data_IF_231835529794
#
_entry.id   IF_231835529794
#
_cell.length_a   1.000
_cell.length_b   1.000
_cell.length_c   1.000
_cell.angle_alpha   90.00
_cell.angle_beta   90.00
_cell.angle_gamma   90.00
#
_symmetry.space_group_name_H-M   'P 1'
#
loop_
_entity.id
_entity.type
_entity.pdbx_description
1 polymer ?
#
# COMPACT_ATOMS: atom_id res chain seq x y z
N UNK A 1 21.90 -3.71 6.37
CA UNK A 1 21.56 -4.68 5.45
C UNK A 1 20.89 -5.91 7.04
N UNK A 2 19.59 -5.65 7.05
CA UNK A 2 19.02 -6.53 8.16
C UNK A 2 18.89 -8.20 8.02
N UNK A 3 19.71 -8.85 8.64
CA UNK A 3 19.88 -10.59 8.12
C UNK A 3 18.84 -11.02 9.01
N UNK A 4 17.60 -11.69 8.94
CA UNK A 4 16.66 -11.76 9.70
C UNK A 4 15.73 -12.77 8.82
N UNK A 5 15.28 -13.93 8.95
CA UNK A 5 15.50 -15.18 8.52
C UNK A 5 13.63 -15.77 8.08
N UNK A 6 13.92 -16.45 7.09
CA UNK A 6 12.79 -16.53 5.64
C UNK A 6 11.64 -16.61 5.88
N UNK A 7 10.78 -15.84 4.93
CA UNK A 7 9.49 -15.92 4.47
C UNK A 7 9.47 -16.79 3.82
N UNK A 8 7.54 -17.37 3.70
CA UNK A 8 7.32 -18.79 2.95
C UNK A 8 7.31 -18.86 1.49
N UNK A 9 7.65 -20.02 0.97
CA UNK A 9 6.53 -20.11 -0.09
C UNK A 9 5.40 -21.20 -0.51
N UNK A 10 4.55 -20.73 -1.12
CA UNK A 10 3.66 -21.84 -1.80
C UNK A 10 3.95 -22.93 -2.02
N UNK A 11 3.84 -24.36 -1.34
CA UNK A 11 3.24 -25.47 -2.24
C UNK A 11 4.28 -26.36 -3.21
N UNK A 12 5.19 -26.91 -2.19
CA UNK A 12 5.55 -27.92 -2.83
C UNK A 12 4.64 -29.14 -2.51
N UNK A 13 3.78 -30.02 -3.08
CA UNK A 13 3.20 -30.90 -2.56
C UNK A 13 3.78 -31.89 -1.75
N UNK A 14 3.53 -31.59 -0.16
CA UNK A 14 4.17 -32.78 0.32
C UNK A 14 2.80 -33.36 0.95
N UNK A 15 2.79 -34.29 -0.13
CA UNK A 15 1.67 -35.33 -0.28
C UNK A 15 3.02 -36.53 1.10
N UNK A 16 2.24 -36.70 1.64
CA UNK A 16 3.17 -37.78 2.43
C UNK A 16 3.12 -39.22 1.51
N UNK A 17 4.25 -39.48 0.81
CA UNK A 17 4.60 -40.40 0.16
C UNK A 17 3.83 -41.92 0.93
N UNK A 18 2.24 -42.15 0.77
CA UNK A 18 2.18 -43.38 1.28
C UNK A 18 2.59 -44.34 0.28
N UNK A 19 3.28 -45.59 0.97
CA UNK A 19 4.10 -46.48 0.67
C UNK A 19 3.66 -47.75 -0.85
N UNK A 20 2.33 -47.32 -1.24
CA UNK A 20 1.79 -47.89 -2.05
C UNK A 20 1.50 -46.81 -3.36
N UNK A 21 1.87 -45.71 -3.19
CA UNK A 21 1.59 -44.74 -4.46
C UNK A 21 -0.18 -44.30 -4.19
N UNK A 22 -0.67 -45.01 -3.39
CA UNK A 22 -2.23 -44.32 -3.38
C UNK A 22 -2.51 -42.97 -2.65
N UNK A 23 -3.33 -41.99 -2.97
CA UNK A 23 -3.62 -41.27 -2.65
C UNK A 23 -4.55 -41.06 -1.40
N UNK A 24 -4.60 -40.43 -0.49
CA UNK A 24 -5.01 -40.26 0.65
C UNK A 24 -6.88 -40.75 0.05
N UNK A 25 -7.28 -39.76 -0.60
CA UNK A 25 -8.71 -39.75 -1.20
C UNK A 25 -8.75 -41.32 -1.78
N UNK A 26 -8.03 -41.66 -2.15
CA UNK A 26 -8.17 -43.13 -2.83
C UNK A 26 -8.40 -44.02 -1.62
N UNK A 27 -7.59 -44.24 -0.56
CA UNK A 27 -7.62 -44.83 0.12
C UNK A 27 -9.19 -44.76 1.15
N UNK A 28 -9.27 -43.42 1.31
CA UNK A 28 -10.97 -42.97 2.45
C UNK A 28 -11.85 -43.86 1.03
N UNK A 29 -12.07 -43.48 -0.31
CA UNK A 29 -13.10 -43.92 -1.30
C UNK A 29 -12.70 -45.70 -0.98
N UNK A 30 -11.55 -45.98 -0.96
CA UNK A 30 -12.05 -47.37 -0.83
C UNK A 30 -12.52 -48.06 0.23
N UNK A 31 -12.04 -47.52 1.26
CA UNK A 31 -12.80 -48.11 3.20
C UNK A 31 -14.06 -47.81 2.81
N UNK A 32 -15.12 -46.55 1.98
CA UNK A 32 -15.96 -45.97 2.36
C UNK A 32 -16.81 -47.01 1.57
N UNK A 33 -15.85 -47.43 0.32
CA UNK A 33 -16.94 -48.03 -0.90
C UNK A 33 -17.15 -49.75 0.04
N UNK A 34 -15.93 -50.02 0.83
CA UNK A 34 -16.00 -51.64 1.42
C UNK A 34 -17.08 -51.87 2.41
N UNK A 35 -17.29 -50.12 3.71
CA UNK A 35 -17.93 -50.34 4.95
C UNK A 35 -19.52 -50.00 4.01
N UNK A 36 -19.48 -49.63 2.81
CA UNK A 36 -20.81 -49.61 2.33
C UNK A 36 -21.28 -51.25 1.49
N UNK A 37 -20.48 -51.71 0.70
CA UNK A 37 -20.80 -53.11 0.70
C UNK A 37 -21.18 -53.95 1.55
N UNK A 38 -20.73 -54.02 2.87
CA UNK A 38 -20.73 -54.51 4.06
C UNK A 38 -22.02 -54.34 4.76
N UNK A 39 -22.38 -53.25 4.74
CA UNK A 39 -24.01 -52.20 4.95
C UNK A 39 -24.97 -52.95 4.15
N UNK A 40 -24.73 -52.84 2.81
CA UNK A 40 -25.82 -52.73 1.71
C UNK A 40 -26.45 -54.22 1.50
N UNK A 41 -25.26 -55.05 1.21
CA UNK A 41 -25.52 -56.48 0.98
C UNK A 41 -25.87 -57.13 2.19
N UNK A 42 -26.13 -57.27 3.53
CA UNK A 42 -27.33 -58.10 4.13
C UNK A 42 -28.34 -57.48 4.53
N UNK A 43 -28.60 -56.16 3.86
CA UNK A 43 -29.84 -55.36 3.83
C UNK A 43 -30.57 -55.54 2.58
N UNK A 44 -29.92 -55.31 1.38
CA UNK A 44 -30.71 -56.34 0.36
C UNK A 44 -31.28 -57.56 0.72
N UNK A 45 -30.62 -58.51 1.20
CA UNK A 45 -30.98 -59.92 1.32
C UNK A 45 -32.02 -59.82 2.11
N UNK A 46 -32.10 -58.83 3.30
CA UNK A 46 -33.01 -58.83 4.05
C UNK A 46 -34.84 -58.53 3.76
N UNK A 47 -34.64 -57.58 2.87
CA UNK A 47 -35.50 -57.22 1.84
C UNK A 47 -36.12 -58.44 0.81
N UNK A 48 -35.51 -58.71 -0.02
CA UNK A 48 -35.31 -60.34 -0.18
C UNK A 48 -36.30 -60.97 0.30
N UNK A 49 -36.02 -61.16 1.56
CA UNK A 49 -37.11 -62.14 2.46
C UNK A 49 -37.93 -61.51 2.90
N UNK A 50 -38.23 -60.11 3.11
CA UNK A 50 -39.00 -59.27 3.52
C UNK A 50 -40.48 -59.63 2.45
N UNK A 51 -39.93 -59.95 1.19
CA UNK A 51 -41.14 -59.70 0.33
C UNK A 51 -42.62 -61.38 0.64
N UNK A 52 -41.24 -62.03 0.93
CA UNK A 52 -42.26 -63.50 1.33
C UNK A 52 -42.72 -63.24 2.46
N UNK A 53 -42.77 -62.60 3.66
CA UNK A 53 -43.24 -61.86 4.25
C UNK A 53 -44.62 -61.43 4.53
N UNK A 54 -44.22 -60.15 3.31
CA UNK A 54 -45.53 -59.49 2.88
C UNK A 54 -46.64 -59.97 1.87
N UNK A 55 -46.26 -61.25 1.44
CA UNK A 55 -46.96 -61.55 0.24
C UNK A 55 -47.93 -63.39 1.46
N UNK A 56 -47.79 -63.10 2.70
CA UNK A 56 -48.84 -63.88 3.91
C UNK A 56 -50.44 -63.60 3.97
N UNK A 57 -50.72 -62.56 3.07
CA UNK A 57 -51.82 -61.95 2.64
C UNK A 57 -51.80 -61.53 1.54
N UNK A 58 -53.18 -61.65 1.23
CA UNK A 58 -53.69 -61.25 -0.31
C UNK A 58 -53.32 -59.60 -0.57
N UNK A 59 -51.95 -59.77 -1.34
CA UNK A 59 -51.45 -57.83 -1.41
C UNK A 59 -51.60 -57.94 -3.55
N UNK A 60 -51.67 -56.72 -3.70
CA UNK A 60 -51.58 -56.87 -4.93
C UNK A 60 -50.32 -57.37 -5.73
N UNK A 61 -50.05 -57.66 -7.05
CA UNK A 61 -48.83 -58.05 -7.54
C UNK A 61 -47.77 -56.83 -7.94
N UNK A 62 -47.98 -55.86 -7.59
CA UNK A 62 -47.26 -54.37 -7.83
C UNK A 62 -46.30 -54.63 -6.52
N UNK A 63 -46.47 -54.45 -5.62
CA UNK A 63 -45.68 -54.54 -4.48
C UNK A 63 -44.32 -55.61 -4.59
N UNK A 64 -44.65 -56.90 -5.30
CA UNK A 64 -43.35 -57.37 -5.31
C UNK A 64 -42.61 -56.78 -6.55
N UNK A 65 -42.71 -56.21 -7.65
CA UNK A 65 -42.04 -55.36 -8.52
C UNK A 65 -41.27 -54.09 -7.55
N UNK A 66 -42.15 -53.79 -6.37
CA UNK A 66 -41.43 -52.68 -5.73
C UNK A 66 -40.58 -53.51 -4.83
N UNK A 67 -40.61 -54.39 -4.47
CA UNK A 67 -39.54 -55.29 -3.08
C UNK A 67 -38.24 -55.46 -4.44
N UNK A 68 -38.85 -56.26 -5.42
CA UNK A 68 -37.53 -56.45 -6.13
C UNK A 68 -36.58 -54.99 -6.86
N UNK A 69 -37.29 -54.14 -7.36
CA UNK A 69 -36.52 -52.78 -7.31
C UNK A 69 -35.94 -52.37 -6.63
N UNK A 70 -36.35 -52.46 -4.84
CA UNK A 70 -35.75 -52.05 -3.72
C UNK A 70 -34.34 -52.57 -3.25
N UNK A 71 -34.27 -54.08 -3.57
CA UNK A 71 -33.28 -54.82 -3.40
C UNK A 71 -32.03 -54.42 -4.37
N UNK A 72 -32.16 -54.12 -5.31
CA UNK A 72 -31.37 -53.21 -6.40
C UNK A 72 -30.75 -52.02 -6.56
N UNK A 73 -31.48 -51.20 -5.80
CA UNK A 73 -30.90 -50.06 -5.32
C UNK A 73 -31.61 -48.78 -5.25
N UNK A 74 -31.11 -48.00 -4.20
CA UNK A 74 -31.80 -46.45 -3.56
C UNK A 74 -32.96 -46.10 -4.78
N UNK A 75 -33.30 -45.96 -5.89
CA UNK A 75 -34.83 -45.59 -6.41
C UNK A 75 -35.88 -46.64 -6.35
N UNK A 76 -35.68 -47.87 -6.04
CA UNK A 76 -36.30 -48.92 -5.94
C UNK A 76 -36.79 -48.72 -4.46
N UNK A 77 -36.10 -48.00 -3.99
CA UNK A 77 -35.96 -48.60 -2.22
C UNK A 77 -36.84 -46.79 -1.88
N UNK A 78 -36.73 -45.93 -2.38
CA UNK A 78 -37.33 -44.51 -2.63
C UNK A 78 -38.74 -45.28 -3.18
N UNK A 79 -39.34 -45.90 -3.70
CA UNK A 79 -40.15 -46.20 -4.76
C UNK A 79 -40.99 -47.33 -3.36
N UNK A 80 -40.52 -48.69 -2.92
CA UNK A 80 -41.13 -49.13 -1.90
C UNK A 80 -41.37 -48.29 -0.40
N UNK A 81 -40.48 -47.20 -0.05
CA UNK A 81 -40.72 -46.74 0.80
C UNK A 81 -42.72 -45.69 1.04
N UNK A 82 -42.94 -45.38 -0.54
CA UNK A 82 -44.16 -45.00 -0.61
C UNK A 82 -45.20 -46.37 -0.45
N UNK A 83 -44.97 -47.09 -0.68
CA UNK A 83 -45.92 -48.22 -0.78
C UNK A 83 -46.17 -49.06 0.38
N UNK A 84 -45.18 -49.38 0.96
CA UNK A 84 -44.92 -49.62 2.49
C UNK A 84 -45.51 -49.16 3.71
N UNK A 85 -45.52 -47.99 3.52
CA UNK A 85 -45.65 -46.99 4.81
C UNK A 85 -44.77 -46.90 5.71
N UNK A 86 -43.18 -46.77 5.64
CA UNK A 86 -42.28 -46.47 6.89
C UNK A 86 -41.57 -47.76 6.92
N UNK A 87 -41.12 -49.03 5.30
CA UNK A 87 -40.31 -49.73 6.06
C UNK A 87 -39.36 -49.10 6.33
N UNK A 88 -38.39 -49.38 7.69
CA UNK A 88 -36.72 -48.96 8.31
C UNK A 88 -36.08 -49.64 7.43
N UNK A 89 -36.30 -50.39 7.01
CA UNK A 89 -34.81 -51.71 5.56
C UNK A 89 -35.04 -50.51 4.82
N UNK A 90 -35.89 -49.60 3.78
CA UNK A 90 -35.87 -49.30 3.08
C UNK A 90 -35.05 -47.78 2.79
N UNK A 91 -35.90 -47.10 3.91
CA UNK A 91 -35.05 -46.14 4.86
C UNK A 91 -33.56 -46.41 4.66
N UNK A 92 -33.19 -47.10 5.24
CA UNK A 92 -31.19 -47.21 5.71
C UNK A 92 -30.86 -47.83 4.51
N UNK A 93 -31.24 -48.34 3.61
CA UNK A 93 -30.81 -48.41 2.66
C UNK A 93 -30.47 -47.23 1.85
N UNK A 94 -31.44 -46.17 1.76
CA UNK A 94 -31.52 -45.00 0.43
C UNK A 94 -30.68 -44.00 1.53
N UNK A 95 -30.65 -44.09 3.04
CA UNK A 95 -30.18 -42.99 3.69
C UNK A 95 -28.24 -43.87 3.72
N UNK A 96 -27.86 -44.44 3.67
CA UNK A 96 -26.55 -45.46 3.76
C UNK A 96 -26.07 -44.92 2.41
N UNK A 97 -26.75 -44.99 1.26
CA UNK A 97 -26.74 -44.63 0.06
C UNK A 97 -26.09 -43.44 -0.71
N UNK A 98 -26.93 -42.33 0.36
CA UNK A 98 -26.84 -41.06 -0.17
C UNK A 98 -25.89 -40.51 0.91
N UNK A 99 -25.68 -40.63 2.15
CA UNK A 99 -24.61 -40.19 2.87
C UNK A 99 -23.45 -40.93 2.82
N UNK A 100 -22.77 -42.09 2.01
CA UNK A 100 -21.76 -42.11 1.60
C UNK A 100 -21.22 -41.40 0.79
N UNK A 101 -21.50 -41.30 -0.23
CA UNK A 101 -21.23 -40.42 -1.30
C UNK A 101 -20.43 -38.65 -1.15
N UNK A 102 -21.80 -38.31 -0.20
CA UNK A 102 -21.58 -36.88 0.10
C UNK A 102 -20.79 -36.67 1.29
N UNK A 103 -20.41 -37.73 2.16
CA UNK A 103 -19.61 -37.60 3.62
C UNK A 103 -17.91 -38.11 2.89
N UNK A 104 -18.04 -38.69 2.15
CA UNK A 104 -16.22 -39.13 1.42
C UNK A 104 -15.83 -37.74 0.85
N UNK A 105 -16.62 -37.15 -0.27
CA UNK A 105 -16.11 -35.85 -0.79
C UNK A 105 -16.25 -34.41 0.62
N UNK A 106 -17.12 -34.44 1.28
CA UNK A 106 -16.88 -33.74 2.38
C UNK A 106 -15.57 -33.69 3.57
N UNK A 107 -14.99 -34.89 3.54
CA UNK A 107 -14.57 -35.08 4.77
C UNK A 107 -12.65 -34.47 4.42
N UNK A 108 -12.43 -34.31 3.10
CA UNK A 108 -10.96 -34.04 2.77
C UNK A 108 -10.54 -32.37 2.55
N UNK A 109 -9.87 -31.85 3.24
CA UNK A 109 -9.59 -30.75 2.93
C UNK A 109 -8.53 -30.38 3.44
N UNK A 110 -7.50 -30.11 2.30
CA UNK A 110 -6.11 -29.81 1.93
C UNK A 110 -5.73 -28.42 2.50
N UNK A 111 -5.17 -28.38 3.63
CA UNK A 111 -5.14 -26.90 4.00
C UNK A 111 -3.47 -26.62 3.30
N UNK A 112 -3.70 -25.35 2.80
CA UNK A 112 -2.35 -24.86 2.08
C UNK A 112 -1.58 -24.61 3.33
N UNK A 113 -0.50 -25.06 3.77
CA UNK A 113 0.58 -24.87 4.54
C UNK A 113 1.88 -24.39 4.33
N UNK A 114 1.84 -22.81 4.35
CA UNK A 114 3.15 -22.44 4.45
C UNK A 114 4.96 -22.70 4.87
N UNK A 115 5.32 -23.23 4.31
CA UNK A 115 6.51 -23.97 4.31
C UNK A 115 8.11 -23.11 4.53
N UNK A 116 8.84 -23.02 5.13
CA UNK A 116 9.67 -22.36 4.98
C UNK A 116 10.85 -22.46 3.98
N UNK A 117 11.15 -21.86 2.80
CA UNK A 117 11.98 -22.23 2.11
C UNK A 117 13.48 -21.83 2.10
N UNK A 118 14.60 -22.04 1.97
CA UNK A 118 15.46 -21.72 1.70
C UNK A 118 15.84 -20.30 0.64
N UNK A 119 15.93 -19.29 1.05
CA UNK A 119 16.08 -18.19 0.22
C UNK A 119 15.90 -16.82 1.31
N UNK A 120 16.60 -16.05 0.74
CA UNK A 120 16.72 -14.28 1.54
C UNK A 120 15.97 -13.49 0.96
N UNK A 121 14.69 -12.79 1.73
CA UNK A 121 13.96 -11.70 1.18
C UNK A 121 14.39 -10.70 1.93
N UNK A 122 15.02 -9.76 0.81
CA UNK A 122 15.70 -8.15 1.46
C UNK A 122 14.46 -6.89 0.85
N UNK A 123 15.09 -6.20 1.93
CA UNK A 123 13.72 -4.90 2.22
C UNK A 123 15.14 -3.71 2.06
N UNK A 124 14.90 -2.49 1.13
CA UNK A 124 16.27 -1.57 1.53
C UNK A 124 15.71 -0.76 2.71
N UNK A 125 16.08 -0.20 3.82
CA UNK A 125 16.18 0.73 5.01
C UNK A 125 17.56 1.38 5.10
N UNK A 126 17.25 2.64 4.96
CA UNK A 126 18.02 3.40 5.63
C UNK A 126 18.33 3.95 6.85
N UNK A 127 19.80 3.52 7.82
CA UNK A 127 20.29 3.80 9.16
C UNK A 127 20.56 4.58 9.41
N UNK A 128 21.14 5.51 8.62
CA UNK A 128 21.62 6.81 8.46
C UNK A 128 22.03 7.30 7.51
N UNK A 129 21.76 8.79 7.54
CA UNK A 129 22.42 9.83 5.97
C UNK A 129 23.40 10.63 6.52
N UNK A 130 24.52 10.28 6.28
CA UNK A 130 26.06 11.05 6.65
C UNK A 130 26.57 10.82 5.37
N UNK A 131 27.06 11.89 5.38
CA UNK A 131 27.87 12.70 3.69
C UNK A 131 28.69 12.94 3.99
N UNK A 132 30.24 13.19 4.12
CA UNK A 132 31.36 14.54 4.31
C UNK A 132 32.76 14.12 3.39
N UNK A 133 32.49 14.95 2.39
CA UNK A 133 34.14 15.01 1.65
C UNK A 133 34.46 16.69 1.44
N UNK A 134 35.80 16.65 1.32
CA UNK A 134 36.72 17.60 0.87
C UNK A 134 36.71 17.31 -0.76
N UNK A 135 36.34 16.62 -1.26
CA UNK A 135 36.40 16.53 -2.54
C UNK A 135 35.08 17.24 -3.63
N UNK A 136 35.33 18.08 -3.89
CA UNK A 136 34.41 18.50 -5.13
C UNK A 136 33.31 18.04 -6.27
N UNK A 137 34.38 16.81 -6.77
CA UNK A 137 33.56 16.06 -7.27
C UNK A 137 32.59 15.25 -6.91
N UNK A 138 32.70 14.78 -5.36
CA UNK A 138 32.21 13.96 -4.76
C UNK A 138 30.73 14.25 -4.36
N UNK A 139 30.81 15.91 -3.63
CA UNK A 139 30.17 16.87 -3.76
C UNK A 139 29.23 16.98 -4.96
N UNK A 140 29.46 17.36 -5.70
CA UNK A 140 28.75 16.98 -7.29
C UNK A 140 28.08 16.13 -7.30
N UNK A 141 29.10 15.01 -7.48
CA UNK A 141 27.81 13.38 -7.82
C UNK A 141 26.43 12.96 -6.44
N UNK A 142 27.10 13.56 -5.38
CA UNK A 142 26.01 13.39 -4.23
C UNK A 142 24.48 14.99 -4.83
N UNK A 143 24.72 15.95 -5.33
CA UNK A 143 23.86 17.08 -5.77
C UNK A 143 23.09 16.14 -6.86
N UNK A 144 24.02 15.59 -7.87
CA UNK A 144 22.94 15.21 -8.89
C UNK A 144 22.10 14.13 -8.52
N UNK A 145 22.83 13.22 -7.57
CA UNK A 145 21.32 11.91 -7.01
C UNK A 145 20.07 12.72 -6.13
N UNK A 146 20.53 14.07 -5.68
CA UNK A 146 19.40 14.28 -4.54
C UNK A 146 18.77 14.99 -5.89
N UNK A 147 18.78 15.63 -7.22
CA UNK A 147 18.67 16.87 -7.74
C UNK A 147 17.30 15.42 -8.96
N UNK A 148 18.08 14.25 -8.95
CA UNK A 148 17.70 13.05 -9.53
C UNK A 148 16.06 12.96 -8.62
N UNK A 149 16.41 12.63 -7.51
CA UNK A 149 15.54 12.50 -6.59
C UNK A 149 14.35 13.11 -6.40
N UNK A 150 14.64 14.41 -6.43
CA UNK A 150 13.37 15.09 -6.38
C UNK A 150 12.52 15.42 -7.98
N UNK A 151 13.28 15.17 -8.70
CA UNK A 151 12.93 15.22 -10.37
C UNK A 151 11.82 14.11 -10.38
N UNK A 152 12.37 12.94 -9.91
CA UNK A 152 11.55 12.03 -10.23
C UNK A 152 10.34 11.87 -8.87
N UNK A 153 10.13 12.59 -8.22
CA UNK A 153 9.36 12.86 -6.89
C UNK A 153 8.49 13.78 -7.61
N UNK A 154 8.85 15.25 -8.37
CA UNK A 154 8.04 15.96 -8.77
C UNK A 154 7.18 15.31 -10.16
N UNK A 155 7.57 14.13 -11.47
CA UNK A 155 7.47 13.50 -12.30
C UNK A 155 5.86 12.93 -12.07
N UNK A 156 5.51 12.56 -10.85
CA UNK A 156 3.88 11.63 -10.91
C UNK A 156 3.24 12.92 -10.44
N UNK A 157 2.26 12.54 -10.24
CA UNK A 157 0.64 13.16 -10.52
C UNK A 157 0.58 13.45 -8.80
N UNK A 158 0.12 14.60 -9.00
CA UNK A 158 -0.65 15.00 -7.40
C UNK A 158 -1.66 13.46 -6.90
N UNK A 159 -2.07 13.18 -7.81
CA UNK A 159 -3.29 11.65 -7.21
C UNK A 159 -2.94 10.92 -7.24
N UNK A 160 -1.37 10.57 -7.49
CA UNK A 160 -0.60 9.37 -6.82
C UNK A 160 0.52 9.36 -6.16
N UNK A 161 0.69 8.35 -5.53
CA UNK A 161 1.99 8.36 -4.14
C UNK A 161 2.98 7.68 -5.51
N UNK A 162 4.78 8.44 -5.29
CA UNK A 162 5.46 7.68 -5.57
C UNK A 162 5.94 6.52 -4.86
N UNK A 163 5.95 5.51 -5.74
CA UNK A 163 6.06 4.33 -5.02
C UNK A 163 7.71 3.84 -4.19
N UNK A 164 7.64 3.60 -3.63
CA UNK A 164 8.98 2.96 -2.67
C UNK A 164 9.46 1.81 -3.29
N UNK A 165 10.58 1.78 -3.02
CA UNK A 165 11.90 0.60 -3.64
C UNK A 165 10.99 -0.76 -3.28
N UNK A 166 10.98 -1.76 -4.66
CA UNK A 166 9.89 -3.23 -4.42
C UNK A 166 11.36 -3.61 -3.16
N UNK A 167 10.64 -4.87 -2.44
CA UNK A 167 11.27 -5.66 -1.99
C UNK A 167 11.20 -6.81 -2.61
N UNK A 168 12.87 -7.58 -2.29
CA UNK A 168 12.79 -8.46 -3.40
C UNK A 168 12.47 -9.82 -2.39
N UNK A 169 11.26 -10.64 -2.70
CA UNK A 169 11.08 -11.75 -2.24
C UNK A 169 10.91 -12.98 -3.54
N UNK A 170 11.85 -14.01 -2.88
CA UNK A 170 12.36 -15.08 -3.67
C UNK A 170 10.74 -15.90 -3.92
N UNK A 171 9.52 -15.73 -3.06
CA UNK A 171 8.95 -16.96 -2.46
C UNK A 171 7.43 -16.18 -2.98
N UNK A 172 6.13 -16.76 -3.20
CA UNK A 172 4.96 -16.12 -3.70
C UNK A 172 4.33 -15.12 -1.85
N UNK A 173 4.70 -15.57 -1.12
CA UNK A 173 4.71 -14.84 0.13
C UNK A 173 6.08 -15.15 0.89
N UNK A 174 5.86 -13.73 1.15
CA UNK A 174 7.01 -13.35 2.02
C UNK A 174 6.70 -12.39 3.58
N UNK A 175 6.86 -12.57 4.79
CA UNK A 175 6.39 -12.00 5.92
C UNK A 175 7.73 -11.70 6.39
N UNK A 176 8.01 -10.33 6.56
CA UNK A 176 9.09 -9.37 7.39
C UNK A 176 8.60 -8.63 8.61
N UNK A 177 9.26 -8.63 9.45
CA UNK A 177 8.99 -7.93 10.93
C UNK A 177 9.03 -6.55 10.47
N UNK A 178 8.05 -5.98 11.36
CA UNK A 178 8.06 -4.27 11.27
C UNK A 178 9.27 -4.15 11.57
N UNK A 179 9.97 -3.09 10.80
CA UNK A 179 10.87 -2.53 10.57
C UNK A 179 10.81 -1.01 10.38
N UNK A 180 11.93 -0.22 11.15
CA UNK A 180 11.83 1.53 10.77
C UNK A 180 12.95 1.80 9.74
N UNK A 181 12.57 3.13 9.10
CA UNK A 181 13.82 3.62 8.82
C UNK A 181 13.99 5.03 8.57
N UNK A 182 15.48 5.75 8.69
CA UNK A 182 15.36 6.94 7.75
C UNK A 182 14.47 7.37 6.27
N UNK A 183 13.53 8.80 7.18
CA UNK A 183 13.27 8.92 6.16
C UNK A 183 12.84 10.33 5.54
N UNK A 184 12.41 11.13 4.85
CA UNK A 184 12.04 12.01 4.31
C UNK A 184 10.88 12.43 4.52
N UNK A 185 9.87 13.32 5.54
CA UNK A 185 8.81 13.57 5.53
C UNK A 185 8.16 15.11 5.00
N UNK A 186 6.82 14.70 4.40
CA UNK A 186 6.72 16.28 4.60
C UNK A 186 5.35 16.79 5.45
N UNK A 187 5.74 18.14 5.82
CA UNK A 187 4.02 18.47 6.09
C UNK A 187 3.72 20.11 5.53
N UNK A 188 2.79 20.15 5.71
CA UNK A 188 1.98 21.41 5.36
C UNK A 188 0.80 22.34 6.17
N UNK A 189 0.94 23.52 5.82
CA UNK A 189 -0.33 24.23 6.89
C UNK A 189 -0.46 25.63 5.99
N UNK A 190 -1.96 25.38 5.60
CA UNK A 190 -2.57 26.91 5.28
C UNK A 190 -2.27 28.16 5.54
N UNK A 191 -1.38 28.83 5.00
CA UNK A 191 -1.31 30.11 5.58
C UNK A 191 -2.00 31.53 4.79
N UNK A 192 -3.16 31.14 4.58
CA UNK A 192 -3.63 32.35 3.28
C UNK A 192 -3.93 33.35 4.27
N UNK A 193 -4.55 33.13 4.87
CA UNK A 193 -5.40 34.25 6.32
C UNK A 193 -4.14 35.20 6.44
N UNK A 194 -2.97 35.15 6.40
CA UNK A 194 -1.53 36.00 6.84
C UNK A 194 -1.09 36.45 5.87
N UNK A 195 -2.36 35.85 4.71
CA UNK A 195 -1.46 36.75 3.45
C UNK A 195 -2.16 38.15 2.93
N UNK A 196 -1.35 39.25 2.75
CA UNK A 196 -1.03 40.78 2.75
C UNK A 196 -1.67 40.86 0.83
N UNK A 197 -2.69 41.32 0.28
CA UNK A 197 -2.34 41.36 -1.23
C UNK A 197 -2.90 42.81 -1.48
N UNK A 198 -2.30 43.23 -2.28
CA UNK A 198 -2.71 44.82 -2.62
C UNK A 198 -2.67 44.92 -3.98
N UNK A 199 -3.97 45.56 -4.74
CA UNK A 199 -4.03 45.63 -6.00
C UNK A 199 -4.30 47.08 -6.21
N UNK A 200 -2.66 47.57 -7.08
CA UNK A 200 -3.19 49.02 -7.70
C UNK A 200 -3.82 48.97 -8.79
N UNK A 201 -5.06 49.48 -9.05
CA UNK A 201 -5.57 49.90 -10.29
C UNK A 201 -4.63 50.82 -11.39
N UNK A 202 -3.95 49.89 -12.19
CA UNK A 202 -3.30 50.42 -13.23
C UNK A 202 -4.40 51.16 -14.57
N UNK A 203 -3.61 52.25 -15.35
CA UNK A 203 -4.84 53.03 -16.36
C UNK A 203 -4.80 52.11 -17.46
N UNK A 204 -3.20 51.41 -17.40
CA UNK A 204 -3.34 50.49 -18.58
C UNK A 204 -3.20 48.64 -17.80
N UNK A 205 -4.59 47.93 -18.55
CA UNK A 205 -4.23 46.35 -18.26
C UNK A 205 -3.17 46.05 -18.00
N UNK A 206 -2.23 44.73 -17.31
CA UNK A 206 -3.39 44.16 -16.36
C UNK A 206 -2.64 45.34 -15.04
N UNK A 207 -3.79 44.95 -13.78
CA UNK A 207 -3.59 45.87 -12.66
C UNK A 207 -2.44 44.79 -11.99
N UNK A 208 -1.56 46.43 -11.14
CA UNK A 208 -0.20 45.59 -10.82
C UNK A 208 -0.82 44.85 -8.99
N UNK A 209 -0.66 43.49 -8.88
CA UNK A 209 -1.24 43.02 -7.49
C UNK A 209 0.19 42.30 -7.06
N UNK A 210 0.12 42.46 -5.46
CA UNK A 210 1.31 42.29 -5.23
C UNK A 210 0.57 41.17 -3.75
N UNK A 211 1.40 40.36 -2.90
CA UNK A 211 1.06 39.28 -2.46
C UNK A 211 1.95 39.56 -1.24
N UNK A 212 1.62 39.72 -0.07
CA UNK A 212 3.33 39.71 1.14
C UNK A 212 2.70 39.11 2.41
N UNK A 213 3.77 38.28 2.86
CA UNK A 213 3.65 37.56 4.15
C UNK A 213 4.01 38.42 5.47
N UNK A 214 4.15 38.53 6.42
CA UNK A 214 4.37 38.87 8.10
C UNK A 214 6.10 37.93 7.67
N UNK A 215 6.44 36.78 7.35
CA UNK A 215 7.88 36.68 7.20
C UNK A 215 9.03 37.17 6.28
N UNK A 216 8.34 38.04 5.97
CA UNK A 216 8.85 39.01 4.69
C UNK A 216 9.04 38.80 2.68
N UNK A 217 8.19 37.47 3.25
CA UNK A 217 8.28 36.82 1.50
C UNK A 217 6.81 37.40 0.75
N UNK A 218 7.46 37.63 -0.44
CA UNK A 218 6.32 38.32 -1.42
C UNK A 218 6.58 37.73 -2.99
N UNK A 219 5.15 37.64 -4.00
CA UNK A 219 5.01 37.56 -4.95
C UNK A 219 4.51 38.93 -5.56
N UNK A 220 4.89 39.24 -7.00
CA UNK A 220 4.60 39.84 -7.80
C UNK A 220 3.27 38.72 -8.86
N UNK A 221 2.41 39.17 -8.42
CA UNK A 221 1.35 38.55 -9.01
C UNK A 221 0.56 39.37 -10.17
N UNK A 222 0.97 40.26 -10.90
CA UNK A 222 1.01 41.49 -11.90
C UNK A 222 1.18 40.30 -13.31
N UNK A 223 0.22 40.39 -14.10
CA UNK A 223 0.16 39.82 -15.48
C UNK A 223 -0.55 39.38 -15.79
N UNK A 224 -0.65 39.34 -17.53
CA UNK A 224 -1.80 38.40 -18.05
C UNK A 224 -1.43 36.65 -18.27
N UNK A 225 -1.71 36.19 -17.39
CA UNK A 225 -1.56 34.61 -16.95
C UNK A 225 -2.99 33.93 -16.21
N UNK A 226 -3.22 32.63 -16.48
CA UNK A 226 -4.03 31.72 -16.30
C UNK A 226 -4.00 32.02 -14.83
N UNK A 227 -2.81 31.39 -14.07
CA UNK A 227 -2.49 31.79 -12.87
C UNK A 227 -0.72 31.82 -12.98
N UNK A 228 -0.45 31.79 -11.47
CA UNK A 228 0.87 31.98 -11.28
C UNK A 228 1.34 30.81 -10.00
N UNK A 229 1.96 30.33 -9.94
CA UNK A 229 2.74 30.01 -8.93
C UNK A 229 4.49 30.87 -8.32
N UNK A 230 4.38 31.07 -7.14
CA UNK A 230 6.14 31.40 -6.95
C UNK A 230 5.66 30.63 -5.40
N UNK A 231 6.97 29.63 -5.42
CA UNK A 231 7.78 28.91 -4.79
C UNK A 231 8.91 29.99 -4.05
N UNK A 232 9.06 29.88 -2.90
CA UNK A 232 10.29 30.67 -2.49
C UNK A 232 10.34 29.98 -0.82
N UNK A 233 12.05 29.52 -0.35
CA UNK A 233 12.41 29.29 0.51
C UNK A 233 12.64 30.18 1.59
N UNK A 234 12.36 29.70 2.57
CA UNK A 234 12.17 30.40 4.22
C UNK A 234 13.17 29.80 5.08
N UNK A 235 13.53 30.72 5.73
CA UNK A 235 14.40 30.52 7.17
C UNK A 235 13.39 30.87 8.50
N UNK A 236 12.39 31.26 8.09
CA UNK A 236 11.65 31.55 9.03
C UNK A 236 9.81 31.56 8.29
N UNK A 237 9.72 30.55 8.84
CA UNK A 237 8.28 29.66 8.42
C UNK A 237 6.95 30.25 9.44
N UNK A 238 6.31 30.76 9.06
CA UNK A 238 5.02 31.61 10.12
C UNK A 238 4.45 30.67 10.79
N UNK A 239 4.06 29.35 10.22
CA UNK A 239 3.09 27.78 10.71
C UNK A 239 4.56 26.80 10.46
N UNK A 240 5.13 25.99 11.68
CA UNK A 240 5.54 24.92 12.37
C UNK A 240 5.89 24.54 13.18
N UNK A 241 5.55 23.18 13.33
CA UNK A 241 5.33 22.24 14.65
C UNK A 241 6.64 21.46 14.71
N UNK A 242 7.74 21.55 13.93
CA UNK A 242 8.74 20.36 13.13
C UNK A 242 10.17 21.17 13.65
N UNK A 243 11.15 19.92 14.69
CA UNK A 243 12.04 20.84 15.42
C UNK A 243 13.12 20.90 14.14
N UNK A 244 13.68 22.21 14.34
CA UNK A 244 14.59 23.04 13.24
C UNK A 244 15.33 22.58 12.94
N UNK A 245 16.03 21.42 14.37
CA UNK A 245 17.58 20.08 13.59
C UNK A 245 17.17 18.90 12.69
N UNK A 246 15.93 18.97 12.51
CA UNK A 246 15.40 17.41 11.25
C UNK A 246 14.76 17.93 10.05
N UNK A 247 15.00 19.81 10.64
CA UNK A 247 14.04 20.50 9.02
C UNK A 247 15.41 20.70 8.25
N UNK A 248 14.82 19.98 6.88
CA UNK A 248 15.63 19.85 5.83
C UNK A 248 15.77 21.11 4.65
N UNK A 249 14.26 21.50 4.50
CA UNK A 249 13.78 22.56 3.69
C UNK A 249 12.50 23.24 3.78
N UNK A 250 12.38 24.47 4.52
CA UNK A 250 10.87 25.22 3.67
C UNK A 250 10.52 25.83 3.14
N UNK A 251 9.63 25.80 2.74
CA UNK A 251 9.01 26.74 1.25
C UNK A 251 7.50 27.54 1.49
N UNK A 252 7.70 28.63 0.58
CA UNK A 252 6.09 28.67 0.66
C UNK A 252 5.96 28.97 -0.30
N UNK A 253 4.67 28.42 -0.99
CA UNK A 253 3.90 28.29 -2.10
C UNK A 253 2.87 29.60 -1.73
N UNK A 254 3.24 30.38 -2.82
CA UNK A 254 2.33 32.15 -3.21
C UNK A 254 1.18 31.49 -4.51
N UNK A 255 0.31 31.04 -4.19
CA UNK A 255 -0.84 31.32 -5.71
C UNK A 255 -2.29 32.24 -6.25
N UNK A 256 -1.74 32.46 -7.16
CA UNK A 256 -2.64 33.36 -8.29
C UNK A 256 -3.70 31.98 -8.83
N UNK A 257 -4.99 31.84 -9.03
CA UNK A 257 -5.37 30.81 -9.72
C UNK A 257 -6.74 31.67 -10.48
N UNK A 258 -7.03 31.35 -11.60
CA UNK A 258 -8.25 31.88 -12.57
C UNK A 258 -9.38 30.57 -12.23
N UNK A 259 -10.31 30.45 -11.58
CA UNK A 259 -11.73 29.73 -11.77
C UNK A 259 -13.11 30.44 -11.97
N UNK A 260 -13.07 30.59 -13.28
CA UNK A 260 -14.09 31.50 -14.00
C UNK A 260 -14.25 33.04 -13.69
N UNK A 261 -15.26 33.64 -13.31
CA UNK A 261 -15.46 34.48 -13.12
C UNK A 261 -14.39 35.55 -11.56
N UNK A 262 -13.81 34.26 -10.79
CA UNK A 262 -13.38 34.54 -9.60
C UNK A 262 -12.04 33.88 -9.54
N UNK A 263 -11.15 34.78 -8.84
CA UNK A 263 -9.44 34.56 -8.85
C UNK A 263 -9.41 34.16 -7.56
N UNK A 264 -8.65 33.34 -7.44
CA UNK A 264 -8.13 32.71 -6.08
C UNK A 264 -7.20 32.82 -5.82
N UNK A 265 -6.53 33.11 -4.85
CA UNK A 265 -5.47 33.93 -4.20
C UNK A 265 -5.21 33.36 -2.70
N UNK A 266 -4.03 32.45 -2.50
CA UNK A 266 -3.49 32.19 -1.43
C UNK A 266 -2.27 31.58 -1.30
N UNK A 267 -1.79 31.36 0.24
CA UNK A 267 -0.59 31.23 0.28
C UNK A 267 -0.60 29.70 1.54
N UNK A 268 0.42 28.63 1.01
CA UNK A 268 1.00 28.02 1.32
C UNK A 268 2.16 27.49 2.34
N UNK A 269 2.48 26.60 3.64
CA UNK A 269 3.91 26.85 4.02
C UNK A 269 3.78 25.11 4.15
N UNK A 270 5.20 24.68 3.28
CA UNK A 270 5.59 23.41 3.92
C UNK A 270 7.21 23.20 3.64
N UNK A 271 7.29 21.92 4.82
CA UNK A 271 8.41 21.54 5.18
C UNK A 271 8.94 19.96 4.72
N UNK A 272 9.91 20.14 4.09
CA UNK A 272 10.73 18.88 4.41
C UNK A 272 12.04 18.74 5.54
N UNK A 273 11.47 17.02 6.45
CA UNK A 273 12.06 17.06 7.11
C UNK A 273 12.78 15.57 7.28
N UNK A 274 13.74 15.22 8.37
CA UNK A 274 13.97 14.38 8.34
C UNK A 274 12.68 13.27 9.74
N UNK A 275 12.33 12.21 8.93
CA UNK A 275 11.65 11.46 10.63
C UNK A 275 11.63 10.19 10.39
N UNK A 276 11.37 9.06 11.23
CA UNK A 276 11.23 7.60 11.09
C UNK A 276 10.02 7.12 10.96
N UNK A 277 10.36 6.19 10.25
CA UNK A 277 8.57 5.54 9.50
C UNK A 277 9.13 4.44 9.71
N UNK A 278 7.99 3.80 10.81
CA UNK A 278 8.18 2.14 10.63
C UNK A 278 7.05 1.36 9.90
N UNK A 279 7.38 0.41 9.18
CA UNK A 279 6.75 0.07 8.28
C UNK A 279 6.41 -1.91 8.61
N UNK A 280 5.00 -1.86 8.38
CA UNK A 280 4.61 -3.63 7.95
C UNK A 280 4.62 -3.36 6.95
N UNK A 281 5.70 -5.07 6.45
CA UNK A 281 5.82 -4.78 5.35
C UNK A 281 5.42 -6.59 5.14
N UNK A 282 4.63 -6.87 3.98
CA UNK A 282 4.20 -8.28 3.97
C UNK A 282 4.13 -8.66 2.13
N UNK A 283 4.20 -9.46 1.73
CA UNK A 283 4.07 -10.24 -0.09
C UNK A 283 3.29 -11.02 0.08
N UNK A 284 2.20 -11.07 -0.58
CA UNK A 284 1.39 -12.14 -0.60
C UNK A 284 0.41 -12.39 -2.00
N UNK A 285 0.22 -13.62 -2.86
CA UNK A 285 0.32 -13.60 -4.17
C UNK A 285 1.61 -13.03 -5.07
N UNK A 286 2.12 -12.58 -4.62
CA UNK A 286 3.29 -11.67 -5.25
C UNK A 286 2.84 -10.21 -5.18
N UNK A 287 1.84 -9.73 -4.40
CA UNK A 287 1.59 -8.38 -4.62
C UNK A 287 2.89 -7.72 -2.93
N UNK A 288 3.23 -6.74 -3.07
CA UNK A 288 3.33 -6.40 -2.22
C UNK A 288 2.22 -5.54 -1.48
N UNK A 289 2.37 -5.55 0.03
CA UNK A 289 1.54 -4.79 0.42
C UNK A 289 2.38 -4.10 1.89
N UNK A 290 2.71 -2.63 1.42
CA UNK A 290 3.69 -1.80 2.65
C UNK A 290 3.05 -0.84 3.61
N UNK A 291 2.66 -0.90 4.68
CA UNK A 291 1.66 0.36 5.59
C UNK A 291 2.98 0.71 6.46
N UNK A 292 2.52 2.27 6.45
CA UNK A 292 3.31 2.81 7.46
C UNK A 292 2.63 3.18 9.21
N UNK A 293 2.99 1.97 9.87
CA UNK A 293 2.49 2.22 11.40
C UNK A 293 2.69 3.35 12.41
N UNK A 294 3.72 3.97 11.87
CA UNK A 294 3.83 4.88 13.07
C UNK A 294 5.11 5.88 12.28
N UNK A 295 5.05 7.16 12.55
CA UNK A 295 6.42 7.83 12.18
C UNK A 295 6.63 8.87 13.70
N UNK A 296 8.02 9.12 13.88
CA UNK A 296 8.07 9.61 14.75
C UNK A 296 9.48 10.94 14.34
N UNK A 297 9.32 11.93 15.20
CA UNK A 297 10.26 13.01 15.22
C UNK A 297 11.29 13.26 15.94
N UNK A 298 11.13 12.46 16.92
CA UNK A 298 12.16 12.83 18.32
C UNK A 298 13.49 13.04 18.09
N UNK A 299 14.23 13.70 18.32
CA UNK A 299 15.68 14.62 17.67
C UNK A 299 16.76 13.79 18.91
N UNK A 300 17.42 13.09 18.99
CA UNK A 300 18.09 12.96 20.08
C UNK A 300 19.46 13.27 19.66
N UNK A 301 20.51 14.09 20.52
CA UNK A 301 22.08 14.34 20.15
C UNK A 301 22.93 12.79 20.37
N UNK A 302 23.35 12.00 19.73
CA UNK A 302 23.92 10.80 19.72
C UNK A 302 25.22 10.39 19.33
N UNK A 303 26.29 9.73 19.86
CA UNK A 303 27.42 9.53 19.23
C UNK A 303 27.11 8.93 18.31
N UNK A 304 28.02 8.99 17.26
CA UNK A 304 27.46 7.77 15.70
C UNK A 304 29.12 7.59 15.67
N UNK A 305 29.63 6.26 15.07
CA UNK A 305 30.49 5.77 14.93
C UNK A 305 30.61 5.50 13.43
N UNK A 306 31.66 6.71 12.86
CA UNK A 306 31.46 7.23 11.31
C UNK A 306 31.97 5.85 10.46
N UNK A 307 31.58 5.64 9.45
CA UNK A 307 32.84 4.67 7.90
C UNK A 307 34.76 5.12 8.28
N UNK A 308 35.15 3.91 8.24
CA UNK A 308 36.31 4.09 8.03
C UNK A 308 37.32 4.95 9.18
N UNK A 309 37.33 4.69 10.32
CA UNK A 309 38.09 4.93 11.18
C UNK A 309 38.15 6.64 10.99
N UNK A 310 36.93 6.83 10.72
CA UNK A 310 36.86 9.01 11.18
C UNK A 310 36.40 8.85 12.79
N UNK A 311 36.47 8.19 13.55
CA UNK A 311 36.23 8.08 15.00
C UNK A 311 34.70 8.11 15.12
N UNK A 312 33.97 8.73 16.66
CA UNK A 312 32.81 9.13 16.95
C UNK A 312 32.71 10.29 16.63
N UNK A 313 30.99 10.91 16.39
CA UNK A 313 31.31 12.16 15.66
C UNK A 313 29.70 12.29 16.50
N UNK A 314 29.33 13.70 17.60
CA UNK A 314 28.13 13.76 18.15
C UNK A 314 27.59 14.57 17.00
N UNK A 315 26.08 13.43 16.34
CA UNK A 315 25.22 14.13 15.27
C UNK A 315 23.48 13.92 15.71
N UNK A 316 23.17 14.82 15.20
CA UNK A 316 21.85 14.70 15.68
C UNK A 316 21.12 13.03 15.48
N UNK A 317 20.35 12.50 15.89
CA UNK A 317 19.63 11.53 15.35
C UNK A 317 18.20 11.66 15.69
N UNK A 318 17.46 10.71 15.21
CA UNK A 318 16.32 10.45 15.34
C UNK A 318 15.78 8.98 16.24
N UNK A 319 15.08 9.05 17.07
CA UNK A 319 15.02 7.89 17.71
C UNK A 319 14.33 6.74 16.73
N UNK A 320 14.93 5.85 17.22
CA UNK A 320 13.75 4.08 16.95
C UNK A 320 12.99 3.95 17.33
N UNK A 321 11.84 3.88 17.09
CA UNK A 321 10.79 3.66 17.85
C UNK A 321 10.64 2.12 18.23
N UNK A 322 10.98 0.93 17.06
CA UNK A 322 11.20 -0.37 17.75
C UNK A 322 12.17 -0.88 18.68
N UNK A 323 13.64 -0.20 18.84
CA UNK A 323 14.53 -0.88 19.00
C UNK A 323 14.83 0.78 20.13
N UNK A 324 14.90 0.56 21.46
CA UNK A 324 15.28 1.37 22.72
C UNK A 324 16.99 1.58 22.53
N UNK A 325 17.19 2.52 21.85
CA UNK A 325 18.78 2.87 22.49
C UNK A 325 19.24 2.98 20.81
N UNK A 326 18.60 2.40 19.55
CA UNK A 326 18.82 2.36 18.36
C UNK A 326 18.29 3.73 17.67
N UNK A 327 19.68 4.76 17.45
CA UNK A 327 19.02 6.13 16.83
C UNK A 327 19.49 6.01 14.95
N UNK A 328 18.43 6.75 14.27
CA UNK A 328 19.36 6.88 12.91
C UNK A 328 19.85 8.43 12.78
N UNK A 329 21.24 8.13 12.68
CA UNK A 329 22.01 9.97 12.62
C UNK A 329 21.93 10.21 11.36
N UNK A 330 21.82 11.46 10.85
CA UNK A 330 21.77 12.32 9.90
C UNK A 330 22.59 14.00 10.30
N UNK A 331 23.54 13.87 9.50
CA UNK A 331 24.78 15.18 9.17
C UNK A 331 25.69 15.10 8.20
N UNK A 332 26.32 15.95 8.16
CA UNK A 332 27.92 15.97 7.11
C UNK A 332 27.19 17.31 6.07
N UNK A 333 28.29 17.36 5.19
CA UNK A 333 28.33 18.21 3.80
C UNK A 333 27.47 17.85 3.23
N UNK A 334 26.90 16.80 3.15
CA UNK A 334 25.97 16.74 2.18
C UNK A 334 24.46 16.80 2.45
N UNK A 335 24.17 17.54 3.67
CA UNK A 335 23.07 17.76 4.02
C UNK A 335 22.61 19.47 3.54
N UNK A 336 24.13 20.02 2.97
CA UNK A 336 23.73 21.36 2.28
C UNK A 336 23.67 21.09 0.84
N UNK A 337 24.23 20.18 0.42
CA UNK A 337 24.19 20.14 -0.96
C UNK A 337 22.53 19.30 -1.40
N UNK A 338 21.90 18.87 -0.35
CA UNK A 338 20.33 18.41 -0.38
C UNK A 338 19.79 19.13 -0.39
N UNK A 339 20.11 20.52 0.58
CA UNK A 339 19.51 22.25 0.68
C UNK A 339 19.60 22.72 -0.60
N UNK A 340 20.75 22.68 -1.16
CA UNK A 340 20.74 23.38 -2.38
C UNK A 340 20.65 22.72 -3.21
N UNK A 341 19.96 21.95 -3.88
CA UNK A 341 19.49 21.06 -4.65
C UNK A 341 17.89 21.35 -4.03
N UNK A 342 17.60 20.82 -3.29
CA UNK A 342 15.98 21.62 -3.36
C UNK A 342 15.93 23.12 -3.23
N UNK A 343 16.69 24.26 -2.80
CA UNK A 343 16.57 25.53 -3.22
C UNK A 343 16.24 25.35 -4.63
N UNK A 344 17.38 24.54 -5.09
CA UNK A 344 17.05 25.03 -7.10
C UNK A 344 15.97 24.71 -7.59
N UNK A 345 15.26 23.38 -6.88
CA UNK A 345 14.16 22.88 -7.59
C UNK A 345 13.10 23.55 -7.23
N UNK A 346 13.24 23.89 -5.98
CA UNK A 346 11.53 25.00 -5.43
C UNK A 346 12.07 26.50 -5.82
N UNK A 347 13.22 26.74 -5.55
CA UNK A 347 12.74 28.30 -5.94
C UNK A 347 12.31 28.76 -7.11
N UNK A 348 11.56 29.42 -7.57
CA UNK A 348 11.11 29.53 -8.81
C UNK A 348 9.75 30.33 -8.59
N UNK A 349 9.42 30.83 -9.89
CA UNK A 349 7.84 31.24 -10.58
C UNK A 349 7.37 30.48 -11.54
N UNK A 350 6.16 30.08 -12.12
CA UNK A 350 6.04 29.92 -13.37
C UNK A 350 4.47 30.61 -13.67
N UNK A 351 4.16 30.57 -14.76
CA UNK A 351 2.80 31.25 -15.16
C UNK A 351 2.53 30.56 -16.86
N UNK A 352 1.52 30.72 -16.98
CA UNK A 352 0.70 30.16 -17.95
C UNK A 352 0.23 31.18 -18.67
N UNK A 353 1.01 31.20 -20.26
CA UNK A 353 0.51 32.46 -21.52
C UNK A 353 1.37 33.72 -21.17
N UNK A 354 1.74 34.11 -20.03
CA UNK A 354 2.83 35.55 -19.61
C UNK A 354 4.45 35.87 -20.95
N UNK A 355 4.37 37.03 -21.15
CA UNK A 355 5.42 37.23 -22.05
C UNK A 355 6.66 37.49 -21.42
N UNK A 356 6.50 37.34 -19.95
CA UNK A 356 7.40 37.63 -19.23
C UNK A 356 8.29 36.13 -19.08
N UNK A 357 9.76 36.47 -18.75
CA UNK A 357 10.78 35.62 -18.23
C UNK A 357 10.35 34.74 -17.14
N UNK A 358 9.53 33.36 -16.69
CA UNK A 358 9.15 32.70 -15.90
C UNK A 358 10.69 32.01 -15.69
N UNK A 359 11.02 32.42 -14.25
CA UNK A 359 12.07 31.41 -13.61
C UNK A 359 11.91 29.97 -13.78
N UNK A 360 11.74 29.23 -15.02
CA UNK A 360 11.66 28.17 -15.18
C UNK A 360 12.41 27.04 -14.22
N UNK A 361 11.68 27.19 -12.97
CA UNK A 361 11.84 25.41 -12.12
C UNK A 361 10.86 24.68 -12.26
N UNK A 362 11.02 23.29 -12.13
CA UNK A 362 10.22 22.26 -12.67
C UNK A 362 8.98 22.48 -11.75
N UNK A 363 9.45 22.36 -10.55
CA UNK A 363 8.22 22.47 -9.68
C UNK A 363 7.27 23.41 -9.34
N UNK A 364 8.01 24.70 -9.59
CA UNK A 364 6.22 25.74 -9.99
C UNK A 364 5.27 25.20 -10.65
N UNK A 365 5.72 25.00 -12.16
CA UNK A 365 4.99 24.71 -13.37
C UNK A 365 3.83 23.42 -12.36
N UNK A 366 4.68 22.57 -12.05
CA UNK A 366 4.13 21.31 -11.15
C UNK A 366 3.15 21.33 -10.38
N UNK A 367 3.17 22.39 -9.42
CA UNK A 367 2.33 22.98 -8.97
C UNK A 367 1.32 23.66 -9.41
N UNK A 368 1.89 24.71 -9.99
CA UNK A 368 0.18 25.00 -11.33
C UNK A 368 -0.51 24.25 -11.91
N UNK A 369 0.24 23.29 -12.98
CA UNK A 369 -0.29 22.50 -12.91
C UNK A 369 -1.68 21.01 -11.96
N UNK A 370 -1.43 21.03 -11.17
CA UNK A 370 -2.62 20.57 -9.97
C UNK A 370 -3.04 21.42 -9.44
N UNK A 371 -2.68 22.66 -9.11
CA UNK A 371 -3.50 23.37 -8.37
C UNK A 371 -4.78 24.06 -9.63
N UNK A 372 -4.34 24.31 -10.61
CA UNK A 372 -5.00 24.75 -12.08
C UNK A 372 -6.11 23.46 -12.46
N UNK A 373 -5.99 22.57 -12.96
CA UNK A 373 -6.22 21.33 -13.10
C UNK A 373 -6.74 20.37 -12.48
N UNK A 374 -6.26 20.27 -11.28
CA UNK A 374 -6.40 19.02 -10.51
C UNK A 374 -8.22 18.78 -9.99
N UNK A 375 -8.65 19.56 -10.16
CA UNK A 375 -10.52 19.59 -9.60
C UNK A 375 -11.02 18.36 -10.70
N UNK A 376 -10.39 19.21 -12.02
CA UNK A 376 -10.73 18.23 -13.48
C UNK A 376 -10.00 16.97 -13.08
N UNK A 377 -8.81 16.71 -12.73
CA UNK A 377 -7.89 15.31 -12.85
C UNK A 377 -8.83 14.43 -11.72
N UNK A 378 -9.60 15.16 -10.50
CA UNK A 378 -10.03 14.27 -9.69
C UNK A 378 -11.19 13.69 -10.46
N UNK A 379 -12.19 14.50 -10.90
CA UNK A 379 -13.63 14.10 -12.07
C UNK A 379 -13.09 13.18 -12.62
N UNK A 380 -12.01 12.97 -13.32
CA UNK A 380 -11.70 12.27 -14.89
C UNK A 380 -11.46 10.64 -13.95
N UNK A 381 -10.84 11.04 -12.23
CA UNK A 381 -10.54 9.63 -11.73
C UNK A 381 -12.30 9.25 -10.93
N UNK A 382 -13.28 10.03 -11.26
CA UNK A 382 -14.50 9.45 -10.53
C UNK A 382 -15.00 10.18 -9.15
N UNK A 383 -14.01 11.24 -8.53
CA UNK A 383 -14.45 12.11 -7.62
C UNK A 383 -14.40 13.09 -7.95
N UNK A 384 -16.49 13.34 -8.74
CA UNK A 384 -16.73 14.94 -8.76
C UNK A 384 -16.82 15.56 -7.54
N UNK A 385 -17.11 16.96 -7.95
CA UNK A 385 -17.61 17.83 -7.06
C UNK A 385 -16.56 18.40 -6.31
N UNK A 386 -15.29 17.85 -6.16
CA UNK A 386 -14.35 17.86 -4.96
C UNK A 386 -14.29 20.06 -4.82
N UNK A 387 -14.07 20.23 -3.26
CA UNK A 387 -13.70 21.52 -3.53
C UNK A 387 -12.39 22.22 -4.01
N UNK A 388 -12.36 23.89 -4.46
CA UNK A 388 -11.30 24.32 -4.95
C UNK A 388 -10.31 24.16 -3.77
N UNK A 389 -10.69 24.42 -2.18
CA UNK A 389 -9.63 24.44 -1.62
C UNK A 389 -9.32 23.03 -1.12
N UNK A 390 -9.96 21.51 -1.04
CA UNK A 390 -9.43 20.50 -1.38
C UNK A 390 -8.63 20.25 -2.08
N UNK A 391 -8.91 20.19 -3.63
CA UNK A 391 -8.04 20.33 -4.45
C UNK A 391 -6.51 21.00 -4.36
N UNK A 392 -6.57 22.33 -3.90
CA UNK A 392 -5.09 23.16 -3.69
C UNK A 392 -4.70 22.32 -2.38
N UNK A 393 -5.38 21.67 -1.43
CA UNK A 393 -4.45 21.47 0.18
C UNK A 393 -4.20 19.69 -0.47
N UNK A 394 -4.78 18.97 -1.02
CA UNK A 394 -4.48 17.79 -1.42
C UNK A 394 -3.38 17.91 -2.38
N UNK A 395 -3.23 19.24 -3.41
CA UNK A 395 -2.21 19.06 -4.52
C UNK A 395 -0.55 19.19 -3.78
N UNK A 396 -0.86 20.49 -3.13
CA UNK A 396 0.54 20.79 -2.42
C UNK A 396 1.04 19.81 -1.43
N UNK A 397 0.15 19.22 -0.83
CA UNK A 397 0.24 18.28 -0.08
C UNK A 397 1.01 17.00 -0.82
N UNK A 398 0.34 16.39 -1.67
CA UNK A 398 0.87 15.06 -2.31
C UNK A 398 1.90 15.22 -2.87
N UNK A 399 1.94 16.21 -3.95
CA UNK A 399 3.34 17.02 -4.63
C UNK A 399 4.60 16.90 -3.52
N UNK A 400 4.41 17.68 -2.76
CA UNK A 400 5.65 17.54 -1.64
C UNK A 400 5.93 16.23 -1.02
N UNK A 401 4.43 15.48 -0.92
CA UNK A 401 4.97 14.71 -0.15
C UNK A 401 5.81 13.26 -1.53
N UNK A 402 5.28 12.95 -2.36
CA UNK A 402 6.24 12.81 -3.46
C UNK A 402 7.68 12.86 -3.76
N UNK A 403 7.96 14.37 -3.56
CA UNK A 403 9.49 14.24 -3.49
C UNK A 403 10.07 13.99 -2.28
N UNK A 404 9.45 14.26 -0.79
CA UNK A 404 10.50 13.66 -0.07
C UNK A 404 9.93 11.73 -0.01
N UNK A 405 9.27 11.37 -0.74
CA UNK A 405 9.27 9.76 -0.73
C UNK A 405 10.36 9.49 -1.61
N UNK A 406 10.27 9.90 -2.68
CA UNK A 406 11.41 9.59 -3.86
C UNK A 406 12.93 10.08 -3.02
N UNK A 407 12.95 11.51 -2.30
CA UNK A 407 14.34 11.47 -1.10
C UNK A 407 14.44 10.05 -0.23
N UNK A 408 13.26 9.38 0.03
CA UNK A 408 13.48 8.71 1.37
C UNK A 408 14.26 6.94 0.35
N UNK A 409 13.95 6.81 -0.96
CA UNK A 409 14.09 5.86 -1.45
C UNK A 409 15.73 5.54 -1.59
N UNK A 410 16.28 6.57 -2.17
CA UNK A 410 17.83 6.76 -2.79
C UNK A 410 18.91 7.24 -1.03
#
# INVERSE_FOLDING_TARGET
>A
MAHITPGVATGASLVCKWPLGLTLNTLIAFLATLARAAFVIPVSESISQLKWLWYRDERPLKDFQDFDSASRGPWGSLQLLKTTKGCIISTVVFVTAIFTSTLTQSAVTYPVRLARVDGTAVVARSTSFYFSTANLFSGINQQHYTEQSIFEGLSYSHTQEFPLSPARCPTSECKWEAYSSLSVCAKFWNVTDSLNTTVTQSPTPPPSRFASLPNGISANLSGYHQGKVVLQGTRRPIASDINPESSLFNFTVIYSLLGGANEAIGAAEAVLYFCTKTYNLSFAGNIELREVIGVTTDVEQGSVELPAGQGRRELPAIRDPLEPGSNFPFGGTGLGSMQESLAYALNGSYADMSGDQSTLALAPARYWAALQYGAKTLEDLGRPNVSQETVINESIANITNNIARSLSNR
#
